data_IF_272736103045
#
_entry.id   IF_272736103045
#
_cell.length_a   1.000
_cell.length_b   1.000
_cell.length_c   1.000
_cell.angle_alpha   90.00
_cell.angle_beta   90.00
_cell.angle_gamma   90.00
#
_symmetry.space_group_name_H-M   'P 1'
#
loop_
_entity.id
_entity.type
_entity.pdbx_description
1 polymer ?
#
# COMPACT_ATOMS: atom_id res chain seq x y z
N UNK A 1 -15.38 -1.15 -15.56
CA UNK A 1 -16.36 0.23 -14.66
C UNK A 1 -15.22 1.09 -14.18
N UNK A 2 -15.13 1.97 -14.10
CA UNK A 2 -15.06 2.67 -12.83
C UNK A 2 -15.14 2.68 -11.33
N UNK A 3 -14.38 2.62 -10.61
CA UNK A 3 -14.41 2.21 -9.14
C UNK A 3 -13.39 2.93 -8.23
N UNK A 4 -14.19 3.55 -7.12
CA UNK A 4 -13.37 4.04 -6.10
C UNK A 4 -12.21 2.85 -5.78
N UNK A 5 -10.85 3.39 -5.30
CA UNK A 5 -9.65 2.55 -5.17
C UNK A 5 -9.18 2.77 -3.44
N UNK A 6 -9.20 2.05 -2.44
CA UNK A 6 -8.37 1.87 -1.50
C UNK A 6 -7.09 0.81 -1.57
N UNK A 7 -5.95 1.70 -1.56
CA UNK A 7 -4.69 0.98 -1.66
C UNK A 7 -3.68 0.92 -0.31
N UNK A 8 -4.36 -0.37 0.83
CA UNK A 8 -3.47 -0.55 1.80
C UNK A 8 -2.23 -1.05 1.68
N UNK A 9 -1.12 -0.35 2.38
CA UNK A 9 0.09 -0.72 2.25
C UNK A 9 0.55 -1.12 4.07
N UNK A 10 0.64 -1.96 4.02
CA UNK A 10 1.35 -2.48 5.52
C UNK A 10 2.33 -2.86 5.50
N UNK A 11 3.43 -1.78 5.93
CA UNK A 11 5.03 -1.67 5.67
C UNK A 11 5.45 -3.08 6.24
N UNK A 12 6.65 -3.69 6.14
CA UNK A 12 7.00 -4.45 6.13
C UNK A 12 6.38 -5.69 6.76
N UNK A 13 5.19 -6.07 6.24
CA UNK A 13 4.30 -7.89 6.67
C UNK A 13 4.79 -8.83 5.88
N UNK A 14 5.53 -9.88 6.15
CA UNK A 14 6.04 -10.82 5.84
C UNK A 14 4.76 -12.04 5.47
N UNK A 15 4.35 -12.35 4.26
CA UNK A 15 3.00 -13.46 4.21
C UNK A 15 2.74 -14.12 4.81
N UNK A 16 3.64 -15.03 5.60
CA UNK A 16 3.22 -16.22 6.50
C UNK A 16 2.86 -15.54 7.59
N UNK A 17 3.18 -14.53 7.90
CA UNK A 17 2.52 -13.78 9.23
C UNK A 17 1.00 -13.16 9.01
N UNK A 18 1.16 -12.75 7.70
CA UNK A 18 -0.23 -12.13 7.21
C UNK A 18 -1.23 -13.70 7.17
N UNK A 19 -0.61 -14.19 6.44
CA UNK A 19 -1.87 -15.35 6.47
C UNK A 19 -2.02 -16.51 7.92
N UNK A 20 -1.04 -16.08 8.95
CA UNK A 20 -1.63 -16.94 10.62
C UNK A 20 -2.12 -15.70 11.22
N UNK A 21 -2.23 -14.56 10.79
CA UNK A 21 -2.05 -13.37 11.97
C UNK A 21 -3.57 -11.85 11.38
N UNK A 22 -3.80 -11.99 10.44
CA UNK A 22 -4.47 -11.63 10.07
C UNK A 22 -6.11 -11.69 9.69
N UNK A 23 -6.64 -12.24 11.26
CA UNK A 23 -8.21 -13.22 11.73
C UNK A 23 -9.05 -12.30 11.07
N UNK A 24 -9.35 -11.04 10.55
CA UNK A 24 -10.32 -9.94 10.37
C UNK A 24 -10.54 -10.44 8.71
N UNK A 25 -9.04 -10.13 7.81
CA UNK A 25 -8.89 -10.48 6.56
C UNK A 25 -9.22 -11.74 6.41
N UNK A 26 -8.69 -12.54 6.84
CA UNK A 26 -9.19 -14.00 6.64
C UNK A 26 -10.23 -14.27 7.06
N UNK A 27 -11.22 -14.21 7.63
CA UNK A 27 -12.67 -14.19 8.09
C UNK A 27 -13.41 -13.59 6.49
N UNK A 28 -13.42 -12.57 5.71
CA UNK A 28 -13.38 -12.33 4.64
C UNK A 28 -13.22 -13.52 3.83
N UNK A 29 -11.91 -13.88 3.44
CA UNK A 29 -11.56 -15.15 2.59
C UNK A 29 -12.20 -16.20 3.06
N UNK A 30 -12.81 -16.85 4.39
CA UNK A 30 -13.13 -17.88 4.55
C UNK A 30 -14.55 -17.52 4.78
N UNK A 31 -15.13 -16.49 3.97
CA UNK A 31 -16.94 -16.38 3.77
C UNK A 31 -16.68 -16.56 1.78
N UNK A 32 -15.48 -16.25 1.08
CA UNK A 32 -15.27 -16.44 -0.02
C UNK A 32 -15.71 -14.52 -0.41
N UNK A 33 -15.81 -13.62 0.29
CA UNK A 33 -15.58 -12.04 -0.15
C UNK A 33 -13.89 -11.68 -0.13
N UNK A 34 -13.11 -12.76 -0.05
CA UNK A 34 -11.95 -12.03 -1.00
C UNK A 34 -11.01 -13.35 -1.29
N UNK A 35 -9.83 -12.95 -1.48
CA UNK A 35 -8.80 -13.61 -1.88
C UNK A 35 -7.30 -13.10 -0.80
N UNK A 36 -6.32 -14.41 -0.86
CA UNK A 36 -5.16 -13.77 -0.45
C UNK A 36 -4.34 -14.59 -1.62
N UNK A 37 -3.61 -13.58 -2.16
CA UNK A 37 -2.16 -14.22 -3.06
C UNK A 37 -0.64 -13.76 -2.15
N UNK A 38 -0.17 -15.02 -2.96
CA UNK A 38 1.46 -14.60 -2.43
C UNK A 38 2.14 -13.74 -3.62
N UNK A 39 2.50 -12.35 -3.10
CA UNK A 39 3.55 -12.30 -4.28
C UNK A 39 4.93 -12.28 -4.10
N UNK A 40 5.68 -11.94 -4.42
CA UNK A 40 7.46 -11.91 -4.50
C UNK A 40 7.75 -10.28 -4.88
N UNK A 41 8.05 -9.64 -3.99
CA UNK A 41 8.43 -8.46 -4.16
C UNK A 41 9.94 -7.71 -4.88
N UNK A 42 10.01 -6.87 -5.28
CA UNK A 42 11.38 -6.60 -6.40
C UNK A 42 12.16 -6.20 -5.61
N UNK A 43 13.24 -6.07 -5.72
CA UNK A 43 14.70 -5.70 -5.70
C UNK A 43 15.10 -4.40 -5.65
N UNK A 44 15.74 -3.52 -4.51
CA UNK A 44 16.48 -4.17 -3.39
C UNK A 44 14.44 -4.56 -2.87
N UNK A 45 14.32 -4.89 -1.54
CA UNK A 45 13.56 -5.22 -0.99
C UNK A 45 13.51 -4.16 0.61
N UNK A 46 13.65 -2.83 -0.27
CA UNK A 46 13.81 -2.03 0.76
C UNK A 46 12.24 -0.92 0.63
N UNK A 47 11.88 -0.18 1.75
CA UNK A 47 10.33 0.37 1.74
C UNK A 47 10.53 1.42 0.89
N UNK A 48 11.88 2.82 0.53
CA UNK A 48 11.12 3.55 -0.36
C UNK A 48 11.39 3.35 -1.86
N UNK A 49 12.13 2.14 -2.25
CA UNK A 49 12.31 1.56 -3.78
C UNK A 49 10.91 0.76 -3.99
N UNK A 50 9.90 0.39 -3.10
CA UNK A 50 9.46 -0.77 -3.10
C UNK A 50 7.79 -0.04 -2.90
N UNK A 51 7.84 1.25 -2.18
CA UNK A 51 6.54 2.51 -2.57
C UNK A 51 7.01 3.00 -4.15
N UNK A 52 7.61 3.00 -4.45
CA UNK A 52 8.16 3.42 -5.51
C UNK A 52 7.14 2.21 -6.67
N UNK A 53 8.31 0.85 -6.87
CA UNK A 53 7.80 0.49 -7.20
C UNK A 53 6.08 -0.22 -7.68
N UNK A 54 5.75 -0.45 -5.81
CA UNK A 54 4.19 -0.71 -6.36
C UNK A 54 3.31 0.47 -6.89
N UNK A 55 3.50 2.03 -6.35
CA UNK A 55 2.80 2.71 -6.96
C UNK A 55 2.96 3.42 -8.43
N UNK A 56 4.36 2.63 -9.16
CA UNK A 56 4.77 3.02 -10.42
C UNK A 56 4.39 1.61 -11.55
N UNK A 57 4.38 0.64 -10.91
CA UNK A 57 5.17 -0.90 -11.70
C UNK A 57 6.23 -0.57 -12.16
N UNK A 58 7.02 -0.25 -11.48
CA UNK A 58 8.60 0.02 -12.19
C UNK A 58 9.37 -0.14 -11.29
N UNK A 59 10.06 -1.64 -11.45
CA UNK A 59 11.44 -1.71 -10.64
C UNK A 59 12.37 -1.16 -10.21
N UNK A 60 12.86 -1.36 -8.80
CA UNK A 60 13.59 -0.27 -8.45
C UNK A 60 14.82 0.02 -9.37
N UNK A 61 15.83 -0.85 -10.02
CA UNK A 61 16.74 -0.89 -10.64
C UNK A 61 16.13 0.20 -11.88
N UNK A 62 15.01 -0.15 -12.62
CA UNK A 62 14.68 1.01 -13.70
C UNK A 62 14.00 2.25 -12.87
N UNK A 63 13.30 2.34 -12.05
CA UNK A 63 13.15 3.76 -11.36
C UNK A 63 14.32 4.96 -11.21
N UNK A 64 15.49 3.96 -10.88
CA UNK A 64 16.66 4.75 -9.73
C UNK A 64 16.43 5.05 -8.65
N UNK A 65 15.31 4.83 -7.79
CA UNK A 65 14.98 4.84 -6.16
C UNK A 65 15.25 2.97 -5.86
N UNK A 66 16.85 2.88 -5.59
CA UNK A 66 17.72 1.88 -5.28
C UNK A 66 17.94 1.94 -4.00
N UNK A 67 17.45 2.69 -3.20
CA UNK A 67 17.66 2.91 -1.59
C UNK A 67 17.02 3.70 -0.98
N UNK A 68 16.65 3.48 0.49
CA UNK A 68 16.01 4.35 1.08
C UNK A 68 16.43 6.32 1.42
N UNK A 69 18.00 6.15 1.05
CA UNK A 69 18.26 7.58 0.93
C UNK A 69 18.19 8.45 0.01
N UNK A 70 17.88 7.62 -1.53
CA UNK A 70 17.57 8.84 -2.63
C UNK A 70 16.47 9.40 -2.12
N UNK A 71 16.54 10.75 -2.11
CA UNK A 71 15.69 11.37 -1.68
C UNK A 71 15.32 12.39 -3.01
N UNK A 72 14.10 12.38 -3.26
CA UNK A 72 13.75 13.29 -4.92
C UNK A 72 12.51 12.66 -5.37
N UNK A 73 12.06 13.59 -6.39
CA UNK A 73 10.73 13.06 -6.71
C UNK A 73 10.99 11.90 -7.90
N UNK A 74 10.54 11.46 -8.19
CA UNK A 74 10.19 10.04 -8.97
C UNK A 74 10.10 10.82 -10.34
N UNK A 75 10.61 9.90 -11.59
CA UNK A 75 10.68 10.24 -12.64
C UNK A 75 9.73 9.83 -13.38
N UNK A 76 9.08 8.46 -12.33
CA UNK A 76 8.05 7.62 -13.12
C UNK A 76 6.92 8.24 -13.12
N UNK A 77 5.73 7.63 -14.17
CA UNK A 77 4.34 8.18 -13.67
C UNK A 77 3.71 6.88 -12.26
N UNK A 78 3.04 7.54 -11.52
CA UNK A 78 2.43 6.75 -10.80
C UNK A 78 0.95 6.64 -10.56
N UNK A 79 0.09 5.95 -9.82
CA UNK A 79 -1.25 5.68 -10.07
C UNK A 79 -1.68 7.28 -9.84
N UNK A 80 -1.25 8.17 -8.43
CA UNK A 80 -1.62 9.41 -8.48
C UNK A 80 -1.50 10.42 -9.58
N UNK A 81 -0.31 10.09 -10.32
CA UNK A 81 -0.06 11.09 -11.80
C UNK A 81 -1.81 10.26 -13.00
N UNK A 82 -1.94 9.25 -13.00
CA UNK A 82 -2.84 8.53 -13.58
C UNK A 82 -4.19 8.91 -13.40
N UNK A 83 -4.27 9.26 -12.50
CA UNK A 83 -5.58 9.27 -11.60
C UNK A 83 -5.62 10.94 -12.35
N UNK A 84 -5.01 11.93 -11.79
CA UNK A 84 -5.12 13.20 -12.12
C UNK A 84 -4.96 13.56 -13.36
N UNK A 85 -4.51 12.74 -14.21
CA UNK A 85 -4.59 13.65 -15.57
C UNK A 85 -5.81 12.81 -16.38
N UNK A 86 -6.48 12.13 -15.31
CA UNK A 86 -7.79 11.76 -16.07
C UNK A 86 -8.99 12.51 -15.29
N UNK A 87 -8.78 13.35 -14.54
CA UNK A 87 -9.54 14.48 -13.74
C UNK A 87 -10.43 13.99 -12.50
N UNK A 88 -9.39 12.58 -11.70
CA UNK A 88 -9.86 11.73 -10.75
C UNK A 88 -8.92 12.52 -9.36
N UNK A 89 -9.80 12.84 -8.26
CA UNK A 89 -9.67 13.28 -6.94
C UNK A 89 -8.89 11.89 -6.18
N UNK A 90 -7.82 12.35 -5.65
CA UNK A 90 -6.53 11.69 -4.87
C UNK A 90 -6.16 12.08 -3.67
N UNK A 91 -5.82 10.92 -2.50
CA UNK A 91 -5.40 11.19 -1.32
C UNK A 91 -4.72 10.65 -1.07
N UNK A 92 -4.12 10.69 0.10
CA UNK A 92 -2.97 9.90 0.72
C UNK A 92 -2.58 10.19 2.45
N UNK A 93 -2.91 9.13 3.40
CA UNK A 93 -2.54 9.05 4.62
C UNK A 93 -1.11 7.79 4.48
N UNK A 94 -0.06 8.65 4.59
CA UNK A 94 1.30 7.76 4.16
C UNK A 94 2.48 8.54 5.17
N UNK A 95 3.92 7.69 5.01
CA UNK A 95 4.91 8.21 5.45
C UNK A 95 5.52 9.43 4.66
N UNK A 96 5.97 10.48 5.06
CA UNK A 96 6.03 11.50 4.47
C UNK A 96 7.03 11.20 2.96
N UNK A 97 8.13 9.70 2.96
CA UNK A 97 8.58 9.24 1.57
C UNK A 97 7.68 9.34 0.75
N UNK A 98 6.25 9.30 0.48
CA UNK A 98 5.26 9.20 -0.88
C UNK A 98 5.25 10.27 -1.15
N UNK A 99 5.39 11.25 0.04
CA UNK A 99 5.08 13.16 -0.76
C UNK A 99 6.40 13.31 -1.69
N UNK A 100 7.73 13.29 -0.89
CA UNK A 100 9.06 13.27 -1.25
C UNK A 100 9.27 12.85 -2.80
N UNK A 101 8.05 11.28 -2.92
CA UNK A 101 8.40 11.04 -4.51
C UNK A 101 7.41 11.44 -5.37
N UNK A 102 6.14 12.08 -4.66
CA UNK A 102 5.18 12.37 -5.69
C UNK A 102 4.78 13.86 -5.89
N UNK A 103 4.70 14.74 -4.55
CA UNK A 103 4.57 15.99 -4.38
C UNK A 103 5.65 16.38 -4.61
N UNK A 104 6.48 16.72 -3.39
CA UNK A 104 7.84 18.09 -3.49
C UNK A 104 9.04 17.14 -2.55
N UNK A 105 10.28 17.15 -2.91
CA UNK A 105 10.82 17.17 -2.25
C UNK A 105 12.16 17.97 -2.31
N UNK A 106 12.90 18.54 -0.94
CA UNK A 106 13.04 17.81 0.30
C UNK A 106 11.25 17.97 1.07
N UNK A 107 11.12 17.14 1.92
CA UNK A 107 9.74 17.21 2.83
C UNK A 107 9.86 18.26 3.90
N UNK A 108 9.40 19.21 3.92
CA UNK A 108 8.83 20.28 5.18
C UNK A 108 7.38 20.01 5.96
N UNK A 109 7.48 19.37 7.08
CA UNK A 109 6.67 19.25 7.76
C UNK A 109 5.69 19.98 8.27
N UNK A 110 5.94 21.69 8.38
CA UNK A 110 4.96 22.55 8.46
C UNK A 110 4.02 22.96 7.57
N UNK A 111 4.82 22.48 6.05
CA UNK A 111 4.36 22.59 4.51
C UNK A 111 3.39 21.82 4.12
N UNK A 112 3.86 20.27 4.03
CA UNK A 112 3.27 19.61 4.01
C UNK A 112 2.91 18.78 4.34
N UNK A 113 2.75 18.20 5.21
CA UNK A 113 2.05 17.21 6.71
C UNK A 113 0.61 16.93 6.24
N UNK A 114 -0.07 18.01 6.37
CA UNK A 114 -1.64 18.72 5.60
C UNK A 114 -1.51 19.18 4.43
N UNK A 115 -1.52 17.95 3.16
CA UNK A 115 -1.81 19.22 1.91
C UNK A 115 -3.15 19.12 1.19
N UNK A 116 -3.79 20.15 0.67
CA UNK A 116 -4.74 20.45 0.45
C UNK A 116 -4.66 21.36 -0.85
N UNK A 117 -4.04 20.52 -1.94
CA UNK A 117 -3.89 21.39 -3.24
C UNK A 117 -3.39 20.92 -4.78
N UNK A 118 -4.68 20.85 -5.18
CA UNK A 118 -5.46 20.23 -6.11
C UNK A 118 -4.88 19.89 -7.52
N UNK A 119 -3.52 20.88 -7.54
CA UNK A 119 -2.44 20.78 -8.67
C UNK A 119 -1.09 19.77 -8.42
N UNK A 120 -1.02 19.13 -7.22
CA UNK A 120 -0.44 18.03 -6.34
C UNK A 120 -0.88 16.62 -7.64
N UNK A 121 -0.18 15.69 -7.92
CA UNK A 121 -0.34 14.38 -7.88
C UNK A 121 -0.88 13.93 -6.50
N UNK A 122 -0.45 14.32 -5.08
CA UNK A 122 -1.35 13.92 -4.27
C UNK A 122 -2.40 14.96 -3.59
N UNK A 123 -3.76 14.88 -4.09
CA UNK A 123 -4.24 16.39 -4.02
C UNK A 123 -4.65 16.83 -2.66
N UNK A 124 -4.81 15.94 -1.40
CA UNK A 124 -4.95 16.09 -0.22
C UNK A 124 -4.48 14.67 0.50
N UNK A 125 -3.64 15.07 1.51
CA UNK A 125 -2.34 14.26 2.10
C UNK A 125 -2.18 14.47 3.77
N UNK A 126 -2.62 13.70 4.25
CA UNK A 126 -1.74 13.20 5.40
C UNK A 126 -0.35 13.02 6.10
N UNK A 127 0.36 13.56 6.13
CA UNK A 127 1.95 12.43 6.10
C UNK A 127 2.73 12.44 7.52
N UNK A 128 2.97 11.39 7.67
CA UNK A 128 3.80 11.54 9.46
C UNK A 128 5.00 11.09 8.70
N UNK A 129 5.90 11.63 10.09
CA UNK A 129 7.46 11.28 9.46
C UNK A 129 8.33 10.55 10.55
N UNK A 130 7.34 10.31 11.84
CA UNK A 130 7.80 9.33 12.68
C UNK A 130 7.40 7.98 13.08
N UNK A 131 8.26 6.87 12.80
CA UNK A 131 8.34 5.47 12.45
C UNK A 131 7.20 4.76 13.65
N UNK A 132 7.44 5.48 14.47
CA UNK A 132 6.11 4.58 15.90
C UNK A 132 5.01 5.55 15.34
N UNK A 133 4.45 6.42 14.47
CA UNK A 133 3.24 6.60 14.10
C UNK A 133 2.46 6.17 14.53
N UNK A 134 1.19 6.02 15.83
CA UNK A 134 0.22 5.11 15.78
C UNK A 134 -0.49 5.05 14.70
N UNK A 135 -0.67 3.56 14.25
CA UNK A 135 -1.45 2.84 13.39
C UNK A 135 -3.12 3.57 13.51
N UNK A 136 -3.48 3.17 14.43
CA UNK A 136 -4.60 4.25 15.15
C UNK A 136 -5.51 5.19 14.37
N UNK A 137 -3.97 6.05 14.86
CA UNK A 137 -4.62 7.48 14.23
C UNK A 137 -4.35 7.86 12.90
N UNK A 138 -3.58 6.72 12.35
CA UNK A 138 -2.98 7.05 10.29
C UNK A 138 -4.37 6.73 10.10
N UNK A 139 -5.02 4.92 10.28
CA UNK A 139 -5.84 4.79 9.25
C UNK A 139 -7.65 5.65 9.99
N UNK A 140 -7.45 6.67 10.98
CA UNK A 140 -8.36 7.83 11.47
C UNK A 140 -8.21 9.14 10.56
N UNK A 141 -6.36 9.75 10.10
CA UNK A 141 -6.27 9.64 9.05
C UNK A 141 -6.93 9.99 7.84
N UNK A 142 -6.50 8.65 7.02
CA UNK A 142 -7.26 7.92 5.72
C UNK A 142 -8.66 8.38 5.66
N UNK A 143 -9.54 7.56 6.67
CA UNK A 143 -11.09 7.64 6.98
C UNK A 143 -11.40 9.03 6.64
N UNK A 144 -10.76 10.44 7.69
CA UNK A 144 -10.99 11.89 7.43
C UNK A 144 -10.77 11.98 6.32
N UNK A 145 -9.59 11.62 5.63
CA UNK A 145 -9.41 12.57 3.87
C UNK A 145 -10.48 11.99 3.31
N UNK A 146 -11.38 9.87 3.17
CA UNK A 146 -12.11 9.52 2.88
C UNK A 146 -13.45 10.22 2.95
N UNK A 147 -13.95 10.93 3.95
CA UNK A 147 -14.90 11.16 4.33
C UNK A 147 -15.06 13.20 3.80
N UNK A 148 -14.08 13.63 3.96
CA UNK A 148 -14.17 15.05 3.74
C UNK A 148 -13.59 15.73 2.24
N UNK A 149 -13.01 14.59 1.31
CA UNK A 149 -12.81 14.74 -0.03
C UNK A 149 -12.97 13.32 -0.93
N UNK A 150 -13.64 12.78 -0.31
CA UNK A 150 -14.44 11.37 -1.42
C UNK A 150 -13.35 11.19 -2.60
N UNK A 151 -11.99 11.00 -2.28
CA UNK A 151 -11.02 10.64 -3.80
C UNK A 151 -11.40 9.26 -4.08
N UNK A 152 -11.05 9.19 -5.27
CA UNK A 152 -11.66 8.08 -6.29
C UNK A 152 -10.45 7.25 -5.92
N UNK A 153 -9.02 7.70 -5.80
CA UNK A 153 -7.68 6.62 -5.01
C UNK A 153 -7.65 7.47 -3.89
N UNK A 154 -6.96 6.37 -3.24
CA UNK A 154 -6.75 6.58 -1.54
C UNK A 154 -5.63 5.67 -1.33
N UNK A 155 -4.18 6.09 -1.22
CA UNK A 155 -3.61 5.36 -0.08
C UNK A 155 -3.33 5.54 1.50
N UNK A 156 -3.31 4.21 2.19
CA UNK A 156 -3.29 4.21 3.47
C UNK A 156 -1.77 3.53 3.61
N UNK A 157 -1.04 3.54 4.26
CA UNK A 157 0.62 3.16 4.81
C UNK A 157 0.78 3.33 6.07
N UNK A 158 0.50 2.60 6.82
CA UNK A 158 0.57 2.17 7.86
C UNK A 158 2.58 1.70 8.04
N UNK A 159 3.33 1.68 9.61
CA UNK A 159 4.82 1.21 9.65
C UNK A 159 4.98 0.14 10.62
N UNK A 160 3.88 0.41 11.64
CA UNK A 160 3.87 0.08 12.87
C UNK A 160 4.87 -1.56 13.26
N UNK A 161 4.08 -2.55 11.73
CA UNK A 161 4.65 -3.85 11.77
C UNK A 161 6.03 -3.96 11.47
N UNK A 162 6.98 -2.65 10.69
CA UNK A 162 8.49 -3.13 9.68
C UNK A 162 8.72 -2.42 11.37
N UNK A 163 8.39 -0.64 11.72
CA UNK A 163 8.89 -0.67 13.19
C UNK A 163 9.27 -2.23 14.36
N UNK A 164 8.23 -2.62 14.73
CA UNK A 164 8.27 -3.82 15.46
C UNK A 164 9.45 -5.00 14.90
N UNK A 165 9.40 -4.88 14.29
CA UNK A 165 10.35 -5.67 13.02
C UNK A 165 11.48 -5.65 13.14
N UNK A 166 12.08 -3.86 13.04
CA UNK A 166 13.47 -3.94 13.23
C UNK A 166 13.44 -3.66 14.74
N UNK A 167 12.76 -3.65 15.82
CA UNK A 167 13.06 -3.88 16.94
C UNK A 167 13.36 -5.13 17.37
N UNK A 168 12.21 -6.09 16.92
CA UNK A 168 12.45 -7.17 17.51
C UNK A 168 12.82 -8.61 16.71
N UNK A 169 12.75 -8.38 15.26
CA UNK A 169 12.43 -9.40 14.10
C UNK A 169 11.52 -10.19 14.16
N UNK A 170 11.86 -10.78 12.98
CA UNK A 170 10.42 -11.80 12.36
C UNK A 170 9.65 -12.80 13.17
N UNK A 171 10.67 -13.70 13.99
CA UNK A 171 9.81 -15.07 14.65
C UNK A 171 9.29 -14.33 16.36
N UNK A 172 9.54 -12.78 16.31
CA UNK A 172 9.61 -11.99 17.75
C UNK A 172 7.68 -12.06 17.89
N UNK A 173 7.25 -12.33 18.98
CA UNK A 173 5.68 -11.90 19.83
C UNK A 173 5.26 -10.73 19.31
N UNK A 174 6.06 -9.13 19.06
CA UNK A 174 6.02 -8.45 18.73
C UNK A 174 5.48 -7.99 17.80
N UNK A 175 6.06 -8.40 16.24
CA UNK A 175 5.93 -8.69 15.30
C UNK A 175 4.85 -9.01 14.79
N UNK A 176 4.55 -10.59 15.42
CA UNK A 176 3.09 -10.96 14.99
C UNK A 176 2.33 -10.18 15.46
N UNK A 177 2.16 -9.71 16.60
CA UNK A 177 0.91 -9.14 17.16
C UNK A 177 1.13 -7.27 17.20
N UNK A 178 1.38 -7.29 16.22
CA UNK A 178 1.98 -5.39 15.58
C UNK A 178 0.93 -5.89 14.39
N UNK A 179 1.33 -7.06 13.54
CA UNK A 179 0.25 -7.06 12.47
C UNK A 179 -1.42 -7.33 12.73
N UNK A 180 -1.54 -8.15 13.78
CA UNK A 180 -3.23 -8.94 14.31
C UNK A 180 -3.39 -7.45 15.20
N UNK A 181 -2.61 -6.31 15.62
CA UNK A 181 -3.18 -4.87 16.16
C UNK A 181 -3.55 -4.16 14.68
N UNK A 182 -2.95 -4.02 13.46
CA UNK A 182 -3.07 -3.61 12.34
C UNK A 182 -4.40 -4.02 11.76
N UNK A 183 -4.57 -5.56 11.73
CA UNK A 183 -5.82 -6.64 11.30
C UNK A 183 -7.21 -5.95 12.22
N UNK A 184 -7.11 -5.76 13.81
CA UNK A 184 -7.74 -5.11 14.18
C UNK A 184 -8.44 -4.00 14.07
N UNK A 185 -7.39 -2.87 13.91
CA UNK A 185 -7.63 -1.44 13.52
C UNK A 185 -8.49 -0.97 12.31
N UNK A 186 -7.82 -2.08 10.99
CA UNK A 186 -8.47 -2.38 9.87
C UNK A 186 -10.38 -2.74 9.75
N UNK A 187 -10.28 -3.38 10.69
CA UNK A 187 -11.78 -4.03 10.71
C UNK A 187 -12.62 -2.95 11.29
N UNK A 188 -12.25 -1.80 11.82
CA UNK A 188 -13.20 -0.82 12.29
C UNK A 188 -14.01 -0.65 10.71
N UNK A 189 -12.84 0.08 9.88
CA UNK A 189 -13.02 0.54 8.93
C UNK A 189 -13.28 -0.05 7.41
N UNK A 190 -12.82 -1.40 6.98
CA UNK A 190 -13.29 -2.32 6.03
C UNK A 190 -14.29 -2.40 5.44
N UNK A 191 -15.64 -2.86 6.18
CA UNK A 191 -16.65 -3.09 6.03
C UNK A 191 -17.68 -1.80 5.30
N UNK A 192 -16.94 -0.53 6.18
CA UNK A 192 -17.99 0.69 5.67
C UNK A 192 -16.92 1.16 3.92
N UNK A 193 -15.61 0.28 3.95
CA UNK A 193 -14.99 1.09 2.26
C UNK A 193 -16.02 0.08 1.26
N UNK A 194 -16.31 -1.35 2.33
CA UNK A 194 -16.86 -2.22 0.87
C UNK A 194 -18.51 -1.83 0.84
N UNK A 195 -18.92 -1.34 1.89
CA UNK A 195 -20.36 -0.61 1.81
C UNK A 195 -20.38 0.40 0.93
N UNK A 196 -19.67 1.46 0.70
CA UNK A 196 -19.51 2.59 0.14
C UNK A 196 -19.16 2.22 -1.36
N UNK A 197 -19.03 0.50 -2.14
CA UNK A 197 -18.64 0.31 -3.11
C UNK A 197 -17.03 0.31 -3.31
N UNK A 198 -16.25 0.53 -2.65
CA UNK A 198 -14.73 0.79 -2.95
C UNK A 198 -14.41 -0.71 -3.16
N UNK A 199 -13.14 -0.85 -4.13
CA UNK A 199 -12.24 -1.69 -4.11
C UNK A 199 -11.17 -1.90 -3.05
N UNK A 200 -10.95 -2.97 -2.57
CA UNK A 200 -10.17 -2.86 -1.46
C UNK A 200 -8.68 -3.30 -1.81
N UNK A 201 -7.58 -3.27 -2.15
CA UNK A 201 -6.62 -3.92 -1.85
C UNK A 201 -5.08 -3.56 -0.80
N UNK A 202 -4.90 -5.49 -0.15
CA UNK A 202 -4.43 -4.66 1.41
C UNK A 202 -3.20 -5.69 0.89
N UNK A 203 -1.72 -5.33 1.18
CA UNK A 203 -0.34 -5.30 0.33
C UNK A 203 1.08 -5.35 1.88
N UNK A 204 1.80 -5.66 1.32
CA UNK A 204 2.96 -5.20 1.62
C UNK A 204 3.92 -4.74 0.75
N UNK A 205 4.89 -4.03 0.83
CA UNK A 205 5.97 -3.91 0.35
C UNK A 205 7.25 -4.45 0.51
N UNK A 206 7.69 -5.36 1.29
CA UNK A 206 8.81 -5.99 1.59
C UNK A 206 8.43 -7.13 2.96
N UNK A 207 8.84 -7.86 3.28
CA UNK A 207 8.90 -8.82 4.93
C UNK A 207 9.70 -7.91 5.53
N UNK A 208 10.45 -8.97 6.69
CA UNK A 208 11.44 -8.96 7.66
C UNK A 208 12.07 -10.00 7.75
N UNK A 209 13.63 -10.39 8.44
CA UNK A 209 14.25 -11.20 8.62
C UNK A 209 14.66 -11.49 10.05
N UNK A 210 14.92 -12.39 10.81
CA UNK A 210 15.35 -12.51 12.02
C UNK A 210 16.72 -11.82 12.42
N UNK A 211 17.25 -11.11 11.72
CA UNK A 211 18.33 -10.32 11.75
C UNK A 211 18.13 -8.91 12.01
N UNK A 212 16.95 -8.78 11.80
CA UNK A 212 15.78 -7.50 12.40
C UNK A 212 15.97 -6.24 11.10
N UNK A 213 16.62 -7.07 9.96
CA UNK A 213 16.23 -5.91 8.32
C UNK A 213 15.27 -6.59 7.64
N UNK A 214 15.78 -6.41 6.19
CA UNK A 214 15.83 -6.80 5.15
C UNK A 214 16.14 -6.03 3.88
N UNK A 215 15.99 -6.40 2.62
CA UNK A 215 17.44 -5.79 1.34
C UNK A 215 17.55 -6.51 1.22
N UNK A 216 17.36 -7.87 1.64
CA UNK A 216 18.24 -9.34 0.82
C UNK A 216 17.58 -10.44 -0.15
N UNK A 217 17.62 -11.53 -0.48
CA UNK A 217 16.44 -12.73 -1.26
C UNK A 217 16.04 -13.62 -0.60
N UNK A 218 15.69 -13.47 0.92
CA UNK A 218 15.31 -14.19 1.75
C UNK A 218 13.76 -14.31 1.64
N UNK A 219 12.99 -15.79 1.69
CA UNK A 219 11.60 -15.94 1.26
C UNK A 219 10.79 -14.60 2.00
N UNK A 220 11.36 -14.75 3.49
CA UNK A 220 10.83 -13.67 4.37
C UNK A 220 10.88 -12.57 3.98
N UNK A 221 11.84 -11.97 3.40
CA UNK A 221 12.12 -10.52 3.35
C UNK A 221 11.24 -9.91 2.06
N UNK A 222 11.10 -11.15 0.69
CA UNK A 222 10.10 -11.33 -0.59
C UNK A 222 8.96 -11.75 -0.28
N UNK A 223 8.62 -12.41 0.19
CA UNK A 223 7.23 -12.88 0.35
C UNK A 223 6.20 -12.54 1.05
N UNK A 224 5.40 -11.45 0.16
CA UNK A 224 4.48 -10.65 0.84
C UNK A 224 3.17 -11.03 0.68
N UNK A 225 2.35 -10.78 1.25
CA UNK A 225 0.48 -10.92 1.16
C UNK A 225 0.11 -9.68 0.25
N UNK A 226 -1.32 -10.14 -1.08
CA UNK A 226 -1.93 -9.50 -1.20
C UNK A 226 -3.58 -10.03 -1.24
N UNK A 227 -4.24 -9.30 -0.16
CA UNK A 227 -5.51 -9.53 -0.31
C UNK A 227 -6.15 -8.67 -0.75
N UNK A 228 -7.24 -9.06 -1.72
CA UNK A 228 -8.30 -8.27 -2.63
C UNK A 228 -9.80 -8.55 -1.82
N UNK A 229 -10.40 -7.68 -2.45
CA UNK A 229 -11.82 -6.90 -1.55
C UNK A 229 -12.57 -6.59 -2.01
N UNK A 230 -13.38 -6.95 -3.23
CA UNK A 230 -15.05 -5.79 -3.65
C UNK A 230 -15.78 -6.66 -4.72
N UNK A 231 -16.64 -6.08 -5.21
CA UNK A 231 -16.87 -6.93 -6.63
C UNK A 231 -16.71 -6.75 -7.70
N UNK A 232 -15.35 -6.35 -7.90
CA UNK A 232 -14.22 -5.99 -9.39
C UNK A 232 -13.30 -6.85 -9.43
N UNK A 233 -13.11 -7.90 -7.91
CA UNK A 233 -12.03 -8.78 -8.47
C UNK A 233 -12.66 -10.17 -8.45
N UNK A 234 -11.84 -11.04 -9.61
CA UNK A 234 -12.55 -12.27 -9.94
C UNK A 234 -12.33 -13.24 -8.91
N UNK A 235 -11.45 -13.04 -7.60
CA UNK A 235 -11.30 -14.08 -6.54
C UNK A 235 -10.65 -15.41 -7.31
N UNK A 236 -10.20 -15.64 -8.30
CA UNK A 236 -9.94 -16.80 -8.83
C UNK A 236 -7.89 -16.83 -8.15
N UNK A 237 -8.21 -17.86 -7.77
CA UNK A 237 -7.35 -18.93 -7.02
C UNK A 237 -5.85 -19.51 -7.95
N UNK A 238 -5.82 -19.25 -9.68
CA UNK A 238 -5.32 -19.48 -9.83
C UNK A 238 -4.88 -17.99 -10.28
N UNK A 239 -5.05 -17.12 -10.30
CA UNK A 239 -4.53 -15.62 -10.21
C UNK A 239 -2.64 -15.60 -10.02
N UNK A 240 -2.17 -15.09 -11.13
CA UNK A 240 -0.58 -15.39 -10.63
C UNK A 240 0.06 -13.19 -10.30
N UNK A 241 -0.86 -12.68 -9.73
CA UNK A 241 -0.49 -10.97 -9.49
C UNK A 241 1.30 -11.11 -9.26
N UNK A 242 1.67 -9.94 -9.83
CA UNK A 242 3.22 -9.43 -9.30
C UNK A 242 3.27 -8.36 -8.42
N UNK A 243 4.22 -8.01 -8.03
CA UNK A 243 4.12 -6.57 -7.18
C UNK A 243 4.37 -5.96 -8.17
N UNK A 244 5.07 -5.50 -9.41
CA UNK A 244 4.64 -4.65 -10.44
C UNK A 244 3.13 -4.58 -11.27
N UNK A 245 2.58 -5.31 -11.38
CA UNK A 245 0.87 -5.30 -11.66
C UNK A 245 0.19 -4.26 -11.03
N UNK A 246 0.43 -3.81 -9.68
CA UNK A 246 -0.56 -3.51 -8.69
C UNK A 246 -0.66 -1.68 -9.23
N UNK A 247 0.18 -1.47 -10.00
CA UNK A 247 -0.01 -0.19 -10.15
C UNK A 247 -1.20 -0.05 -11.54
N UNK A 248 -0.91 -1.53 -12.37
CA UNK A 248 -1.87 -1.03 -13.70
C UNK A 248 -3.23 -1.94 -12.89
N UNK A 249 -3.23 -2.89 -12.01
CA UNK A 249 -4.39 -3.24 -11.75
C UNK A 249 -5.31 -1.65 -11.04
N UNK A 250 -4.76 -1.37 -10.25
CA UNK A 250 -5.42 0.06 -10.05
C UNK A 250 -5.93 0.86 -11.06
N UNK A 251 -4.91 1.27 -11.99
CA UNK A 251 -5.46 1.86 -12.98
C UNK A 251 -6.90 1.35 -13.47
N UNK A 252 -6.63 0.32 -14.00
CA UNK A 252 -7.76 -0.96 -14.14
C UNK A 252 -9.33 -0.75 -14.16
N UNK A 253 -8.80 -0.69 -12.29
CA UNK A 253 -9.99 -0.45 -11.64
C UNK A 253 -10.15 1.25 -11.27
N UNK A 254 -9.64 2.12 -11.69
CA UNK A 254 -10.19 3.80 -11.59
C UNK A 254 -10.94 3.91 -13.17
N UNK A 255 -10.77 2.87 -13.83
CA UNK A 255 -11.07 2.94 -15.51
C UNK A 255 -10.04 4.14 -16.18
N UNK A 256 -8.68 4.32 -15.78
CA UNK A 256 -8.09 5.24 -17.00
C UNK A 256 -7.09 4.93 -17.41
N UNK A 257 -6.31 5.25 -18.77
CA UNK A 257 -5.94 4.90 -19.18
C UNK A 257 -4.17 4.79 -18.97
N UNK A 258 -3.52 4.01 -18.99
CA UNK A 258 -2.07 3.27 -18.44
C UNK A 258 -1.25 2.96 -19.04
N UNK A 259 0.22 2.81 -18.95
CA UNK A 259 1.18 1.53 -19.94
C UNK A 259 1.69 0.60 -18.78
N UNK A 260 1.11 0.42 -17.85
CA UNK A 260 1.60 -0.39 -16.57
C UNK A 260 1.06 -1.68 -17.07
N UNK A 261 1.83 -3.13 -16.24
CA UNK A 261 1.67 -4.37 -16.84
C UNK A 261 0.04 -4.87 -15.52
N UNK A 262 -0.65 -5.33 -15.81
CA UNK A 262 -1.42 -5.80 -15.74
C UNK A 262 -1.84 -7.38 -15.37
N UNK A 263 -2.18 -8.01 -13.87
CA UNK A 263 -2.65 -9.50 -14.03
C UNK A 263 -4.13 -9.01 -14.33
N UNK A 264 -4.59 -10.07 -15.45
CA UNK A 264 -5.67 -9.81 -15.80
C UNK A 264 -6.95 -10.93 -15.12
N UNK A 265 -6.25 -11.70 -14.41
CA UNK A 265 -7.22 -13.10 -13.91
C UNK A 265 -7.48 -12.85 -12.79
N UNK A 266 -6.91 -11.09 -12.14
CA UNK A 266 -6.93 -10.97 -10.96
C UNK A 266 -8.63 -9.62 -10.91
N UNK A 267 -9.05 -9.53 -11.91
CA UNK A 267 -9.89 -8.60 -12.36
C UNK A 267 -11.23 -9.31 -12.90
N UNK A 268 -12.68 -9.05 -12.79
CA UNK A 268 -13.85 -9.70 -13.92
C UNK A 268 -14.12 -8.77 -15.04
#
# INVERSE_FOLDING_TARGET
>A
MKHTVILVVLDGLNFEVARHAMGHLQAYVGAGRAALYKLECELPSLSRPLYECILTGVPPIQSGIVHNQVARLSNQRSIFHYATDAGLSTAAAAYHWVSELYNRSPFLAARDRHTDDTTLAIQHGHFYWNDHYPDSHLFADADSLRLKHAPDFLLVHPMNIDDAGHKHGLDSAQYRNSARSADIILADYLQGWLDAGCQVLVTADHGMNNDRSHNGLLPEEREVPLFVLGDAFSLDANATPKQTDLCGTVCELLGVPHDKPVCRELLK
#
